data_IF_737759678008
#
_entry.id   IF_737759678008
#
_cell.length_a   1.000
_cell.length_b   1.000
_cell.length_c   1.000
_cell.angle_alpha   90.00
_cell.angle_beta   90.00
_cell.angle_gamma   90.00
#
_symmetry.space_group_name_H-M   'P 1'
#
loop_
_entity.id
_entity.type
_entity.pdbx_description
1 polymer ?
#
# COMPACT_ATOMS: atom_id res chain seq x y z
N UNK A 1 -14.85 -4.48 21.51
CA UNK A 1 -14.94 -4.44 20.06
C UNK A 1 -13.86 -4.00 19.70
N UNK A 2 -12.89 -3.74 19.10
CA UNK A 2 -12.02 -3.16 17.86
C UNK A 2 -12.15 -2.02 17.14
N UNK A 3 -11.48 -0.60 17.11
CA UNK A 3 -11.72 0.45 16.07
C UNK A 3 -10.14 0.40 15.32
N UNK A 4 -10.52 0.51 13.74
CA UNK A 4 -9.20 0.41 12.93
C UNK A 4 -9.53 2.01 12.33
N UNK A 5 -8.68 2.19 12.07
CA UNK A 5 -8.44 3.60 11.57
C UNK A 5 -7.32 3.63 10.91
N UNK A 6 -7.40 4.66 9.39
CA UNK A 6 -6.37 5.42 8.93
C UNK A 6 -5.95 6.51 8.66
N UNK A 7 -5.21 6.73 8.64
CA UNK A 7 -4.89 8.89 8.23
C UNK A 7 -3.85 9.05 7.18
N UNK A 8 -4.50 9.19 5.81
CA UNK A 8 -3.73 9.38 4.84
C UNK A 8 -2.72 10.77 5.01
N UNK A 9 -1.59 11.29 5.01
CA UNK A 9 -0.73 12.75 5.35
C UNK A 9 0.24 12.67 4.09
N UNK A 10 0.30 13.76 3.47
CA UNK A 10 1.13 13.85 2.45
C UNK A 10 2.72 14.47 3.41
N UNK A 11 3.49 13.96 3.22
CA UNK A 11 4.82 14.63 3.61
C UNK A 11 5.85 14.63 2.75
N UNK A 12 6.81 15.93 2.71
CA UNK A 12 7.66 15.64 1.35
C UNK A 12 8.63 14.65 1.63
N UNK A 13 10.16 14.76 0.66
CA UNK A 13 10.96 13.46 1.34
C UNK A 13 11.62 13.76 2.76
N UNK A 14 11.77 15.43 2.93
CA UNK A 14 12.72 15.83 4.31
C UNK A 14 11.97 14.96 5.43
N UNK A 15 10.29 15.59 5.31
CA UNK A 15 9.93 15.21 6.66
C UNK A 15 9.41 13.44 6.84
N UNK A 16 9.12 12.74 5.72
CA UNK A 16 9.20 11.31 5.29
C UNK A 16 10.51 11.17 6.00
N UNK A 17 11.50 11.30 5.97
CA UNK A 17 12.88 11.00 6.24
C UNK A 17 13.13 10.89 7.49
N UNK A 18 12.55 11.69 8.74
CA UNK A 18 12.48 12.43 9.71
C UNK A 18 10.97 11.28 10.44
N UNK A 19 9.74 11.12 9.83
CA UNK A 19 8.91 10.36 10.38
C UNK A 19 9.27 9.31 10.07
N UNK A 20 10.43 8.06 9.50
CA UNK A 20 10.93 7.27 9.55
C UNK A 20 12.22 6.82 10.30
N UNK A 21 12.25 7.82 11.26
CA UNK A 21 13.39 7.37 12.55
C UNK A 21 12.63 6.60 13.99
N UNK A 22 13.24 5.56 13.99
CA UNK A 22 12.69 5.15 15.30
C UNK A 22 12.97 5.85 17.15
N UNK A 23 12.07 5.43 17.75
CA UNK A 23 12.90 5.82 19.09
C UNK A 23 14.00 5.78 19.39
N UNK A 24 15.18 4.39 18.93
CA UNK A 24 15.67 4.65 19.35
C UNK A 24 17.06 5.16 18.12
N UNK A 25 16.21 6.40 17.44
CA UNK A 25 17.17 6.74 16.33
C UNK A 25 17.56 5.93 15.26
N UNK A 26 17.20 5.21 15.04
CA UNK A 26 17.55 4.29 13.51
C UNK A 26 16.42 4.85 12.26
N UNK A 27 16.80 4.63 11.71
CA UNK A 27 16.09 5.29 10.37
C UNK A 27 15.80 3.73 9.55
N UNK A 28 14.27 3.92 9.19
CA UNK A 28 13.64 2.65 8.56
C UNK A 28 13.43 3.54 7.05
N UNK A 29 12.96 2.46 6.11
CA UNK A 29 13.19 2.92 4.65
C UNK A 29 11.42 2.93 4.21
N UNK A 30 10.45 2.29 4.88
CA UNK A 30 9.01 2.34 4.55
C UNK A 30 8.13 2.08 5.77
N UNK A 31 8.43 1.73 7.07
CA UNK A 31 7.43 1.70 7.79
C UNK A 31 8.00 2.02 9.21
N UNK A 32 7.25 2.30 10.43
CA UNK A 32 7.82 1.94 11.81
C UNK A 32 6.45 1.38 12.25
N UNK A 33 6.91 0.20 13.07
CA UNK A 33 6.67 -1.04 13.50
C UNK A 33 5.09 -0.26 14.72
N UNK A 34 4.23 -0.85 15.35
CA UNK A 34 3.60 -0.68 16.48
C UNK A 34 4.51 -0.47 17.64
N UNK A 35 4.71 0.56 18.36
CA UNK A 35 5.45 0.87 19.82
C UNK A 35 7.11 1.80 19.45
N UNK A 36 6.95 1.72 17.86
CA UNK A 36 8.31 2.41 17.45
C UNK A 36 8.66 3.56 17.27
N UNK A 37 7.24 3.98 17.46
CA UNK A 37 7.27 5.91 17.42
C UNK A 37 7.69 6.51 18.23
N UNK A 38 8.59 7.36 18.08
CA UNK A 38 9.35 8.14 18.99
C UNK A 38 7.94 9.37 19.78
N UNK A 39 7.86 9.48 21.06
CA UNK A 39 6.73 9.85 21.88
C UNK A 39 6.50 11.60 21.36
N UNK A 40 7.62 12.32 20.66
CA UNK A 40 7.26 13.61 20.04
C UNK A 40 6.62 12.93 18.75
N UNK A 41 6.96 12.64 17.89
CA UNK A 41 6.37 11.98 16.62
C UNK A 41 4.89 11.81 17.45
N UNK A 42 4.67 11.19 18.04
CA UNK A 42 3.03 10.74 18.60
C UNK A 42 2.80 11.63 19.23
N UNK A 43 2.81 13.10 19.63
CA UNK A 43 2.14 13.76 20.13
C UNK A 43 2.15 14.82 19.05
N UNK A 44 3.00 14.80 18.60
CA UNK A 44 2.73 15.89 17.23
C UNK A 44 1.70 15.50 16.13
N UNK A 45 1.74 14.00 15.74
CA UNK A 45 0.62 13.07 15.30
C UNK A 45 -0.98 13.72 16.03
N UNK A 46 -1.28 13.81 17.32
CA UNK A 46 -2.01 14.18 18.25
C UNK A 46 -2.52 15.77 18.12
N UNK A 47 -1.72 16.42 18.14
CA UNK A 47 -1.74 17.92 17.70
C UNK A 47 -1.88 18.49 16.18
N UNK A 48 -1.61 17.81 15.45
CA UNK A 48 -2.27 17.45 14.10
C UNK A 48 -3.76 17.35 13.95
N UNK A 49 -3.86 16.21 14.20
CA UNK A 49 -4.88 15.78 14.67
C UNK A 49 -6.05 16.82 15.02
N UNK A 50 -5.73 17.21 15.83
CA UNK A 50 -6.96 18.45 16.84
C UNK A 50 -6.91 19.32 16.04
N UNK A 51 -6.08 19.95 15.04
CA UNK A 51 -6.48 21.05 14.29
C UNK A 51 -6.65 20.15 12.69
N UNK A 52 -6.92 19.33 12.17
CA UNK A 52 -6.78 18.80 10.77
C UNK A 52 -8.04 17.79 10.71
N UNK A 53 -8.66 17.58 11.70
CA UNK A 53 -9.69 16.82 11.73
C UNK A 53 -10.73 16.64 12.99
N UNK A 54 -11.99 16.19 12.29
CA UNK A 54 -12.77 16.35 13.44
C UNK A 54 -12.58 15.88 14.73
N UNK A 55 -12.98 16.74 15.91
CA UNK A 55 -12.52 16.33 17.10
C UNK A 55 -13.15 14.85 17.66
N UNK A 56 -13.97 14.31 17.35
CA UNK A 56 -14.09 12.98 17.76
C UNK A 56 -13.30 11.82 17.08
N UNK A 57 -12.34 12.36 15.70
CA UNK A 57 -11.14 11.79 15.26
C UNK A 57 -9.94 11.67 16.08
N UNK A 58 -9.74 13.53 16.08
CA UNK A 58 -8.60 13.66 17.40
C UNK A 58 -8.72 12.58 18.58
N UNK A 59 -10.01 12.49 19.09
CA UNK A 59 -10.16 11.80 20.28
C UNK A 59 -10.05 10.98 19.88
N UNK A 60 -9.57 9.94 19.03
CA UNK A 60 -9.38 8.72 18.30
C UNK A 60 -7.79 8.23 18.50
N UNK A 61 -7.12 9.52 17.36
CA UNK A 61 -6.15 9.19 17.38
C UNK A 61 -5.50 9.57 18.83
N UNK A 62 -6.11 10.23 19.44
CA UNK A 62 -4.66 10.87 21.18
C UNK A 62 -5.02 9.40 22.07
N UNK A 63 -6.85 8.54 22.05
CA UNK A 63 -6.66 7.72 22.62
C UNK A 63 -5.78 6.14 21.93
N UNK A 64 -5.27 6.59 21.15
CA UNK A 64 -4.43 5.55 20.42
C UNK A 64 -2.91 5.50 21.24
N UNK A 65 -2.41 4.50 21.91
CA UNK A 65 -1.22 4.34 22.24
C UNK A 65 -0.12 4.27 21.71
N UNK A 66 -0.48 2.85 20.46
CA UNK A 66 1.04 3.03 19.45
C UNK A 66 0.68 3.04 18.09
N UNK A 67 0.50 4.34 17.53
CA UNK A 67 0.35 4.32 16.00
C UNK A 67 1.10 3.70 15.79
N UNK A 68 1.31 3.37 14.24
CA UNK A 68 2.40 2.79 13.74
C UNK A 68 1.96 3.47 12.29
N UNK A 69 3.45 4.14 11.08
CA UNK A 69 3.52 4.71 9.99
C UNK A 69 4.11 3.70 9.27
N UNK A 70 3.11 3.74 7.97
CA UNK A 70 3.45 3.21 6.40
C UNK A 70 3.50 4.17 5.42
N UNK A 71 4.71 4.29 4.61
CA UNK A 71 4.51 4.87 3.45
C UNK A 71 3.68 4.24 2.53
N UNK A 72 3.27 4.93 1.95
CA UNK A 72 2.58 4.24 0.47
C UNK A 72 3.35 4.47 -0.66
N UNK A 73 3.51 3.06 -1.00
CA UNK A 73 4.50 2.77 -1.98
C UNK A 73 3.75 2.33 -3.38
N UNK A 74 4.34 2.65 -4.81
CA UNK A 74 4.01 2.33 -6.01
C UNK A 74 4.54 1.18 -6.39
N UNK A 75 4.24 -0.39 -6.44
CA UNK A 75 5.49 -1.35 -6.81
C UNK A 75 5.03 -2.06 -8.19
N UNK A 76 5.32 -1.69 -9.16
CA UNK A 76 4.98 -2.35 -10.41
C UNK A 76 6.47 -3.24 -11.25
N UNK A 77 6.15 -4.39 -10.93
CA UNK A 77 7.07 -5.32 -11.75
C UNK A 77 7.21 -5.03 -13.37
N UNK A 78 8.52 -5.52 -13.80
CA UNK A 78 8.47 -5.64 -15.24
C UNK A 78 8.15 -7.01 -16.30
N UNK A 79 7.82 -7.99 -15.17
CA UNK A 79 7.93 -8.89 -15.38
C UNK A 79 6.95 -10.24 -14.27
N UNK A 80 6.48 -10.64 -14.48
CA UNK A 80 5.80 -12.07 -13.22
C UNK A 80 5.75 -13.30 -13.67
N UNK A 81 6.25 -13.75 -14.15
CA UNK A 81 6.64 -15.47 -14.48
C UNK A 81 8.01 -15.59 -14.76
N UNK A 82 8.48 -16.27 -13.95
CA UNK A 82 10.14 -16.19 -14.07
C UNK A 82 10.62 -18.68 -14.05
N UNK A 83 10.25 -19.17 -15.76
CA UNK A 83 9.83 -20.15 -15.20
C UNK A 83 8.73 -20.53 -14.99
N UNK A 84 8.74 -21.64 -13.98
CA UNK A 84 7.38 -21.94 -13.71
C UNK A 84 7.09 -20.88 -11.92
N UNK A 85 7.89 -20.40 -11.50
CA UNK A 85 7.44 -18.99 -10.62
C UNK A 85 6.64 -18.07 -10.96
N UNK A 86 5.62 -18.07 -9.91
CA UNK A 86 4.55 -16.67 -10.86
C UNK A 86 4.69 -16.00 -9.37
N UNK A 87 4.50 -14.51 -10.01
CA UNK A 87 4.26 -13.75 -8.82
C UNK A 87 3.21 -13.23 -8.99
N UNK A 88 2.17 -13.16 -7.56
CA UNK A 88 0.63 -12.64 -7.59
C UNK A 88 0.63 -11.62 -6.46
N UNK A 89 -0.67 -10.77 -6.77
CA UNK A 89 -0.70 -10.40 -5.64
C UNK A 89 0.12 -9.15 -5.58
N UNK A 90 0.22 -8.03 -4.19
CA UNK A 90 1.16 -7.64 -4.09
C UNK A 90 2.76 -7.77 -4.25
N UNK A 91 3.22 -9.31 -4.10
CA UNK A 91 4.08 -9.44 -4.96
C UNK A 91 4.71 -8.89 -6.22
N UNK A 92 3.81 -8.81 -7.13
CA UNK A 92 3.61 -8.45 -8.68
C UNK A 92 3.03 -7.30 -8.76
N UNK A 93 2.30 -6.49 -8.31
CA UNK A 93 1.57 -5.07 -8.13
C UNK A 93 1.54 -4.46 -6.58
N UNK A 94 1.77 -3.69 -5.98
CA UNK A 94 1.48 -2.61 -4.98
C UNK A 94 0.52 -1.45 -5.40
N UNK A 95 -0.69 -1.66 -4.95
CA UNK A 95 -1.67 -0.11 -5.23
C UNK A 95 -1.97 0.12 -4.45
N UNK A 96 -2.11 2.06 -4.66
CA UNK A 96 -2.30 2.32 -3.46
C UNK A 96 -4.05 2.02 -2.73
N UNK A 97 -3.84 2.48 -1.46
CA UNK A 97 -4.80 2.10 -0.65
C UNK A 97 -5.85 2.54 -0.88
N UNK A 98 -5.97 3.88 -1.74
CA UNK A 98 -7.03 4.45 -2.10
C UNK A 98 -8.07 4.20 -3.01
N UNK A 99 -7.54 2.68 -3.94
CA UNK A 99 -8.27 2.07 -4.92
C UNK A 99 -8.91 1.05 -4.34
N UNK A 100 -9.18 0.82 -2.68
CA UNK A 100 -9.95 -0.26 -2.08
C UNK A 100 -9.40 -1.87 -3.04
N UNK A 101 -8.47 -1.90 -4.27
CA UNK A 101 -8.29 -3.20 -5.05
C UNK A 101 -7.57 -4.28 -4.81
N UNK A 102 -6.56 -3.93 -3.55
CA UNK A 102 -5.45 -4.72 -3.46
C UNK A 102 -6.21 -6.27 -3.20
N UNK A 103 -6.66 -6.33 -2.48
CA UNK A 103 -7.44 -7.74 -2.57
C UNK A 103 -8.14 -8.34 -3.32
N UNK A 104 -8.81 -7.73 -4.19
CA UNK A 104 -9.66 -8.50 -5.08
C UNK A 104 -8.60 -8.33 -6.46
N UNK A 105 -7.95 -7.49 -6.31
CA UNK A 105 -6.66 -8.18 -7.71
C UNK A 105 -5.89 -9.47 -7.22
N UNK A 106 -5.70 -9.37 -5.92
CA UNK A 106 -4.69 -10.87 -5.64
C UNK A 106 -6.26 -11.99 -5.77
N UNK A 107 -7.07 -11.93 -5.40
CA UNK A 107 -8.40 -12.90 -5.77
C UNK A 107 -7.94 -12.65 -7.50
N UNK A 108 -8.26 -12.12 -8.03
CA UNK A 108 -8.44 -11.93 -9.51
C UNK A 108 -7.15 -12.66 -10.14
N UNK A 109 -5.89 -12.57 -9.75
CA UNK A 109 -4.47 -12.76 -10.28
C UNK A 109 -4.70 -14.31 -10.09
N UNK A 110 -4.80 -14.83 -8.98
CA UNK A 110 -5.46 -16.20 -8.86
C UNK A 110 -6.18 -17.05 -9.56
N UNK A 111 -6.99 -16.68 -9.84
CA UNK A 111 -8.24 -17.07 -10.25
C UNK A 111 -7.69 -17.20 -12.14
N UNK A 112 -7.05 -15.92 -12.75
CA UNK A 112 -6.22 -15.74 -14.07
C UNK A 112 -5.50 -16.76 -13.98
N UNK A 113 -4.68 -17.16 -13.25
CA UNK A 113 -3.67 -18.40 -13.62
C UNK A 113 -4.13 -19.65 -13.24
N UNK A 114 -5.11 -19.98 -12.36
CA UNK A 114 -5.81 -21.44 -12.28
C UNK A 114 -6.97 -21.40 -13.77
N UNK A 115 -7.25 -20.47 -14.49
CA UNK A 115 -7.91 -20.25 -15.80
C UNK A 115 -6.70 -20.46 -16.85
N UNK A 116 -5.73 -20.23 -16.51
CA UNK A 116 -4.57 -20.21 -17.72
C UNK A 116 -4.01 -21.32 -17.72
N UNK A 117 -3.64 -21.88 -17.03
CA UNK A 117 -2.91 -23.49 -16.41
C UNK A 117 -4.60 -24.34 -16.81
N UNK A 118 -5.50 -24.02 -16.52
CA UNK A 118 -6.71 -25.37 -16.55
C UNK A 118 -7.15 -25.48 -18.30
N UNK A 119 -6.43 -23.83 -19.22
CA UNK A 119 -7.01 -24.05 -20.45
C UNK A 119 -5.39 -24.58 -21.11
N UNK A 120 -4.25 -24.51 -20.80
CA UNK A 120 -3.11 -24.74 -20.92
C UNK A 120 -3.07 -26.43 -21.48
N UNK A 121 -3.69 -27.17 -20.70
CA UNK A 121 -3.45 -28.83 -21.15
C UNK A 121 -1.86 -28.73 -20.56
N UNK A 122 -1.47 -29.58 -21.54
CA UNK A 122 -0.01 -30.28 -21.57
C UNK A 122 0.69 -28.97 -21.72
N UNK A 123 0.25 -27.77 -22.44
CA UNK A 123 1.79 -26.36 -22.38
C UNK A 123 1.27 -25.62 -21.50
N UNK A 124 1.88 -25.97 -20.26
CA UNK A 124 1.98 -25.24 -19.04
C UNK A 124 2.77 -23.66 -19.56
N UNK A 125 3.91 -23.61 -20.51
CA UNK A 125 4.61 -22.47 -20.40
C UNK A 125 3.46 -21.49 -21.32
N UNK A 126 2.71 -21.78 -22.20
CA UNK A 126 1.93 -21.20 -22.71
C UNK A 126 0.79 -20.37 -21.92
N UNK A 127 0.01 -21.32 -21.19
CA UNK A 127 -0.66 -20.81 -20.00
C UNK A 127 -0.06 -19.79 -19.39
N UNK A 128 1.14 -19.44 -19.13
CA UNK A 128 1.96 -18.77 -18.08
C UNK A 128 2.43 -17.49 -19.26
N UNK A 129 2.81 -17.77 -20.30
CA UNK A 129 2.89 -16.50 -20.97
C UNK A 129 1.60 -16.21 -21.41
N UNK A 130 0.25 -16.35 -21.05
CA UNK A 130 -0.92 -15.75 -20.98
C UNK A 130 -1.16 -15.19 -19.95
N UNK A 131 -1.43 -15.50 -18.64
CA UNK A 131 -1.42 -15.49 -17.61
C UNK A 131 -0.44 -14.31 -17.56
N UNK A 132 0.75 -14.13 -17.66
CA UNK A 132 1.52 -12.64 -17.58
C UNK A 132 1.18 -11.68 -18.17
N UNK A 133 0.83 -11.55 -19.73
CA UNK A 133 0.49 -10.43 -20.42
C UNK A 133 -0.67 -10.09 -19.56
N UNK A 134 -1.64 -10.66 -19.30
CA UNK A 134 -3.36 -10.43 -18.91
C UNK A 134 -2.77 -9.55 -17.33
N UNK A 135 -2.00 -10.19 -16.65
CA UNK A 135 -1.60 -9.58 -15.49
C UNK A 135 -0.54 -8.23 -15.48
N UNK A 136 0.46 -8.73 -16.31
CA UNK A 136 1.21 -7.11 -16.18
C UNK A 136 0.07 -5.89 -16.96
N UNK A 137 -0.93 -6.12 -18.16
CA UNK A 137 -2.01 -4.89 -18.32
C UNK A 137 -2.97 -4.31 -17.28
N UNK A 138 -3.15 -5.13 -16.46
CA UNK A 138 -4.12 -5.20 -15.36
C UNK A 138 -3.40 -4.75 -14.28
N UNK A 139 -2.40 -5.27 -13.92
CA UNK A 139 -1.71 -4.42 -12.58
C UNK A 139 -1.28 -3.20 -12.72
N UNK A 140 -0.66 -2.98 -14.50
CA UNK A 140 -0.44 -1.67 -14.80
C UNK A 140 -1.70 -0.48 -14.87
N UNK A 141 -2.49 -0.86 -15.26
CA UNK A 141 -3.82 0.09 -15.18
C UNK A 141 -4.13 0.24 -13.73
N UNK A 142 -4.10 -0.52 -12.33
CA UNK A 142 -4.64 -0.12 -11.39
C UNK A 142 -3.50 0.49 -10.63
N UNK A 143 -2.46 0.30 -11.14
CA UNK A 143 -1.19 1.23 -10.41
C UNK A 143 -1.30 3.03 -10.89
N UNK A 144 -1.42 2.72 -12.23
CA UNK A 144 -1.92 4.23 -12.81
C UNK A 144 -3.11 5.11 -12.47
N UNK A 145 -4.17 4.12 -11.66
CA UNK A 145 -5.48 4.56 -11.64
C UNK A 145 -4.93 5.39 -10.00
N UNK A 146 -4.25 4.11 -9.24
CA UNK A 146 -4.28 4.79 -8.19
C UNK A 146 -3.40 5.81 -8.07
N UNK A 147 -2.59 6.15 -8.50
CA UNK A 147 -1.30 7.13 -8.94
C UNK A 147 -2.61 8.88 -8.94
N UNK A 148 -3.64 8.23 -10.32
CA UNK A 148 -4.72 9.42 -10.57
C UNK A 148 -5.30 9.99 -9.64
N UNK A 149 -6.03 9.06 -8.49
CA UNK A 149 -6.43 8.91 -7.26
C UNK A 149 -5.84 10.27 -6.13
N UNK A 150 -5.04 9.76 -6.14
CA UNK A 150 -3.93 10.08 -5.05
C UNK A 150 -2.90 11.45 -5.07
N UNK A 151 -3.43 12.19 -6.27
CA UNK A 151 -3.12 13.02 -7.26
C UNK A 151 -4.07 13.83 -6.54
N UNK A 152 -5.16 13.03 -7.07
CA UNK A 152 -7.04 14.45 -6.84
C UNK A 152 -7.11 14.61 -5.40
N UNK A 153 -6.57 13.59 -4.39
CA UNK A 153 -6.51 13.56 -2.61
C UNK A 153 -6.12 15.16 -2.28
N UNK A 154 -4.21 15.17 -2.67
CA UNK A 154 -3.56 15.89 -2.57
C UNK A 154 -4.18 17.56 -2.95
N UNK A 155 -4.05 17.71 -4.38
CA UNK A 155 -4.87 18.83 -4.91
C UNK A 155 -6.05 19.51 -4.28
N UNK A 156 -6.91 18.67 -3.15
CA UNK A 156 -8.13 19.17 -2.55
C UNK A 156 -7.81 19.58 -1.11
N UNK A 157 -6.04 19.24 -0.34
CA UNK A 157 -5.74 19.49 0.60
C UNK A 157 -4.72 20.52 0.75
N UNK A 158 -4.66 21.51 -0.44
CA UNK A 158 -4.57 22.58 -0.27
C UNK A 158 -5.18 23.71 -0.35
#
# INVERSE_FOLDING_TARGET
RRLNWVWYVTADEAELARLLVDRHGRPHRASLAQGDAPEAAVRALVDRARREVHPRLADLVAATPDPFLQTVVDVAVPRTVFGRVCLLGDAAFVVRPHTAGAAAKAARDAALLATALGRAGQDIDAGLRGFEAAQLEYGRGMTNHGVALGRRSTAKAR
#
